data_IF_691813319499
#
_entry.id   IF_691813319499
#
_cell.length_a   1.000
_cell.length_b   1.000
_cell.length_c   1.000
_cell.angle_alpha   90.00
_cell.angle_beta   90.00
_cell.angle_gamma   90.00
#
_symmetry.space_group_name_H-M   'P 1'
#
loop_
_entity.id
_entity.type
_entity.pdbx_description
1 polymer ?
#
# COMPACT_ATOMS: atom_id res chain seq x y z
N UNK A 1 -4.14 6.92 28.61
CA UNK A 1 -5.14 6.51 27.57
C UNK A 1 -4.06 6.93 26.42
N UNK A 2 -4.16 8.48 26.08
CA UNK A 2 -3.86 8.49 24.73
C UNK A 2 -2.03 8.20 24.55
N UNK A 3 -1.19 8.54 25.13
CA UNK A 3 0.36 7.93 25.50
C UNK A 3 0.50 6.47 25.32
N UNK A 4 -0.73 5.34 25.64
CA UNK A 4 -0.14 4.54 25.39
C UNK A 4 -0.76 4.16 23.97
N UNK A 5 -1.47 4.86 23.16
CA UNK A 5 -1.62 4.85 21.70
C UNK A 5 -0.81 5.26 20.88
N UNK A 6 -0.04 6.16 20.84
CA UNK A 6 1.40 6.53 20.65
C UNK A 6 2.48 5.92 20.37
N UNK A 7 2.47 5.41 21.72
CA UNK A 7 3.73 4.24 21.66
C UNK A 7 3.35 3.04 20.83
N UNK A 8 2.24 2.71 20.66
CA UNK A 8 1.94 1.59 19.98
C UNK A 8 1.87 2.05 18.72
N UNK A 9 1.28 2.83 17.84
CA UNK A 9 1.76 3.56 16.70
C UNK A 9 2.65 3.88 16.56
N UNK A 10 3.45 4.42 17.43
CA UNK A 10 5.43 4.42 16.91
C UNK A 10 5.76 2.96 16.41
N UNK A 11 5.72 2.33 17.78
CA UNK A 11 6.03 0.76 17.63
C UNK A 11 5.92 0.47 15.84
N UNK A 12 4.73 0.38 15.82
CA UNK A 12 3.92 -0.18 14.50
C UNK A 12 4.70 0.73 13.35
N UNK A 13 5.48 2.02 13.49
CA UNK A 13 5.87 2.67 11.94
C UNK A 13 7.12 2.35 12.69
N UNK A 14 7.53 1.62 13.49
CA UNK A 14 9.40 1.67 13.33
C UNK A 14 9.40 0.21 12.55
N UNK A 15 8.25 -0.78 12.75
CA UNK A 15 7.87 -1.99 12.20
C UNK A 15 8.34 -2.67 11.02
N UNK A 16 7.32 -1.40 10.03
CA UNK A 16 7.77 -0.97 8.96
C UNK A 16 9.01 -0.12 8.26
N UNK A 17 10.04 0.17 8.61
CA UNK A 17 11.52 0.85 8.73
C UNK A 17 12.32 -0.79 8.04
N UNK A 18 13.17 -0.59 7.12
CA UNK A 18 14.20 -1.73 6.81
C UNK A 18 15.47 -2.26 8.06
N UNK A 19 15.69 -1.29 8.68
CA UNK A 19 16.34 -1.78 10.06
C UNK A 19 16.01 -2.01 10.92
N UNK A 20 14.54 -2.87 10.76
CA UNK A 20 14.00 -3.42 11.85
C UNK A 20 13.27 -5.05 10.89
N UNK A 21 13.56 -5.84 11.87
CA UNK A 21 13.55 -7.65 10.82
C UNK A 21 12.33 -8.21 11.30
N UNK A 22 11.55 -7.22 11.88
CA UNK A 22 10.12 -7.89 11.93
C UNK A 22 9.00 -8.25 10.89
N UNK A 23 9.50 -7.94 9.23
CA UNK A 23 8.79 -7.66 8.34
C UNK A 23 9.84 -8.21 7.11
N UNK A 24 9.87 -8.86 6.57
CA UNK A 24 10.83 -9.22 5.19
C UNK A 24 10.35 -8.40 4.06
N UNK A 25 11.29 -8.28 3.14
CA UNK A 25 11.02 -7.57 1.48
C UNK A 25 11.58 -8.17 0.65
N UNK A 26 11.12 -8.46 -0.40
CA UNK A 26 11.54 -8.76 -1.83
C UNK A 26 12.88 -8.07 -1.89
N UNK A 27 13.40 -8.48 -3.21
CA UNK A 27 14.65 -7.89 -3.17
C UNK A 27 14.17 -7.01 -4.60
N UNK A 28 12.91 -6.52 -4.55
CA UNK A 28 12.91 -5.38 -5.16
C UNK A 28 11.74 -4.28 -4.35
N UNK A 29 12.23 -4.72 -2.91
CA UNK A 29 11.80 -3.69 -1.86
C UNK A 29 10.26 -4.08 -1.14
N UNK A 30 9.65 -4.76 -1.84
CA UNK A 30 7.91 -4.72 -1.32
C UNK A 30 8.39 -5.46 -0.06
N UNK A 31 7.11 -4.50 0.97
CA UNK A 31 7.07 -4.93 2.15
C UNK A 31 6.56 -6.14 2.21
N UNK A 32 6.34 -7.37 2.79
CA UNK A 32 5.85 -8.49 3.27
C UNK A 32 5.12 -8.56 4.58
N UNK A 33 4.04 -7.52 4.71
CA UNK A 33 3.49 -7.78 6.21
C UNK A 33 2.58 -8.98 6.17
N UNK A 34 2.17 -10.03 5.26
CA UNK A 34 2.05 -11.26 5.27
C UNK A 34 2.59 -12.26 5.19
N UNK A 35 3.65 -12.02 5.53
CA UNK A 35 4.81 -13.25 5.46
C UNK A 35 4.92 -13.82 4.34
N UNK A 36 4.77 -12.92 3.74
CA UNK A 36 4.89 -13.98 2.19
C UNK A 36 3.64 -14.67 1.51
N UNK A 37 2.50 -14.80 1.51
CA UNK A 37 1.53 -15.30 1.26
C UNK A 37 0.46 -14.29 0.21
N UNK A 38 -0.12 -15.33 -0.25
CA UNK A 38 -0.81 -14.13 -1.66
C UNK A 38 -1.43 -12.96 -1.15
N UNK A 39 -1.52 -11.84 -1.98
CA UNK A 39 -1.66 -10.67 -2.18
C UNK A 39 -1.29 -9.53 -1.54
N UNK A 40 0.26 -9.20 -1.12
CA UNK A 40 0.89 -8.82 -0.56
C UNK A 40 0.83 -7.06 -0.82
N UNK A 41 0.24 -6.34 -2.03
CA UNK A 41 0.07 -5.56 -1.99
C UNK A 41 -1.08 -4.44 -1.54
N UNK A 42 -2.34 -4.99 -1.19
CA UNK A 42 -3.03 -4.57 -0.19
C UNK A 42 -2.27 -3.96 0.98
N UNK A 43 -1.58 -4.98 1.93
CA UNK A 43 -0.82 -4.61 3.10
C UNK A 43 0.29 -3.35 2.77
N UNK A 44 0.94 -3.36 1.30
CA UNK A 44 1.86 -2.74 1.45
C UNK A 44 1.26 -1.30 1.22
N UNK A 45 0.42 -1.11 0.31
CA UNK A 45 -0.79 0.18 0.19
C UNK A 45 -1.31 1.04 1.35
N UNK A 46 -1.84 -0.17 2.27
CA UNK A 46 -2.08 0.35 3.36
C UNK A 46 -1.34 0.87 4.75
N UNK A 47 -0.08 0.46 4.73
CA UNK A 47 1.28 0.48 5.49
C UNK A 47 1.77 2.05 4.71
N UNK A 48 1.57 2.13 3.47
CA UNK A 48 2.36 3.51 2.66
C UNK A 48 1.18 4.57 3.55
N UNK A 49 -0.23 4.16 3.05
CA UNK A 49 -1.19 4.89 3.66
C UNK A 49 -1.07 5.88 5.07
N UNK A 50 -0.47 4.10 6.04
CA UNK A 50 -0.83 4.76 7.45
C UNK A 50 0.87 5.99 7.95
N UNK A 51 1.56 5.14 7.09
CA UNK A 51 3.04 5.57 7.34
C UNK A 51 3.10 7.66 7.06
N UNK A 52 2.69 8.07 5.79
CA UNK A 52 2.11 9.10 5.20
C UNK A 52 1.31 9.92 6.33
N UNK A 53 -0.06 9.63 6.85
CA UNK A 53 -0.34 9.73 7.56
C UNK A 53 0.09 10.00 9.17
N UNK A 54 1.10 9.22 9.63
CA UNK A 54 1.83 9.63 10.63
C UNK A 54 2.23 10.06 11.04
N UNK A 55 3.05 10.76 9.44
CA UNK A 55 4.38 11.87 9.11
C UNK A 55 3.67 13.00 9.38
N UNK A 56 2.28 13.30 8.78
CA UNK A 56 1.51 14.26 8.26
C UNK A 56 1.04 14.95 9.87
N UNK A 57 0.80 13.44 10.86
CA UNK A 57 0.05 13.93 12.52
C UNK A 57 1.31 14.24 13.38
N UNK A 58 2.66 14.00 13.14
CA UNK A 58 3.86 14.52 13.79
C UNK A 58 4.19 16.15 12.83
N UNK A 59 4.27 16.14 11.83
CA UNK A 59 4.61 17.27 11.26
C UNK A 59 3.40 18.06 11.82
N UNK A 60 2.03 18.35 12.04
CA UNK A 60 0.82 18.77 12.60
C UNK A 60 1.16 19.25 14.14
N UNK A 61 1.61 18.28 14.62
CA UNK A 61 2.22 18.60 16.11
C UNK A 61 3.41 19.26 16.28
N UNK A 62 4.50 19.64 15.26
CA UNK A 62 5.44 20.22 15.75
C UNK A 62 6.39 19.13 15.87
N UNK A 63 6.05 18.15 15.84
CA UNK A 63 7.09 16.98 16.13
C UNK A 63 7.75 16.07 14.80
N UNK A 64 9.38 16.57 14.96
CA UNK A 64 9.98 16.32 13.54
C UNK A 64 10.42 15.06 13.38
N UNK A 65 10.02 13.89 14.22
CA UNK A 65 10.06 12.75 14.16
C UNK A 65 9.60 11.72 15.11
N UNK A 66 10.41 10.32 15.28
CA UNK A 66 9.92 10.13 16.42
C UNK A 66 10.95 8.96 16.91
N UNK A 67 11.07 8.42 17.89
CA UNK A 67 11.80 7.03 18.43
C UNK A 67 11.49 5.88 18.07
N UNK A 68 12.16 4.92 18.16
CA UNK A 68 12.51 3.35 17.60
C UNK A 68 13.56 2.72 18.22
N UNK A 69 12.90 2.92 19.69
CA UNK A 69 14.10 2.34 20.64
C UNK A 69 14.80 3.50 20.63
N UNK A 70 16.65 3.53 20.69
CA UNK A 70 17.58 4.34 21.16
C UNK A 70 17.93 5.28 19.79
N UNK A 71 17.16 5.20 18.54
CA UNK A 71 17.22 5.48 17.47
C UNK A 71 16.30 6.86 17.38
N UNK A 72 16.74 8.17 16.65
CA UNK A 72 15.51 8.90 16.41
C UNK A 72 15.49 8.95 14.60
N UNK A 73 14.38 8.93 14.20
CA UNK A 73 14.13 8.99 12.87
C UNK A 73 13.15 10.31 12.42
N UNK A 74 13.63 10.84 11.69
CA UNK A 74 12.74 12.24 10.93
C UNK A 74 11.45 11.97 10.13
N UNK A 75 10.17 12.81 10.25
CA UNK A 75 8.83 12.33 9.56
C UNK A 75 8.95 12.28 8.00
N UNK A 76 10.48 12.71 7.47
CA UNK A 76 10.42 12.12 6.33
C UNK A 76 11.07 10.96 5.51
N UNK A 77 11.45 10.14 6.79
CA UNK A 77 11.57 8.77 6.34
C UNK A 77 10.46 8.10 6.38
N UNK A 78 9.33 8.72 6.97
CA UNK A 78 8.40 7.74 6.73
C UNK A 78 7.79 7.74 5.22
N UNK A 79 7.61 9.29 4.63
CA UNK A 79 7.34 9.68 3.78
C UNK A 79 7.70 9.21 2.33
N UNK A 80 9.49 8.46 2.74
CA UNK A 80 9.83 7.36 1.92
C UNK A 80 9.80 6.55 1.59
N UNK A 81 9.70 5.74 2.65
CA UNK A 81 8.98 4.57 2.75
C UNK A 81 7.84 3.91 2.16
N UNK A 82 6.79 5.24 2.56
CA UNK A 82 5.58 5.56 1.83
C UNK A 82 5.73 5.10 0.09
N UNK A 83 6.23 6.08 -0.31
CA UNK A 83 6.61 6.50 -1.71
C UNK A 83 7.24 5.46 -2.30
N UNK A 84 8.11 4.62 -1.52
CA UNK A 84 8.95 3.67 -2.11
C UNK A 84 7.96 2.11 -2.49
N UNK A 85 6.70 2.17 -1.30
CA UNK A 85 5.86 1.13 -1.71
C UNK A 85 4.70 1.54 -2.96
N UNK A 86 4.31 2.94 -2.89
CA UNK A 86 3.95 3.21 -4.10
C UNK A 86 4.35 3.19 -5.36
N UNK A 87 5.52 3.60 -5.00
CA UNK A 87 6.21 3.35 -6.60
C UNK A 87 6.11 1.80 -7.05
N UNK A 88 6.67 1.04 -6.05
CA UNK A 88 6.49 -0.62 -6.18
C UNK A 88 5.71 -0.76 -7.17
N UNK A 89 4.61 -0.05 -6.37
CA UNK A 89 2.89 -0.44 -6.65
C UNK A 89 2.76 0.00 -8.53
N UNK A 90 3.31 1.52 -9.00
CA UNK A 90 3.37 1.94 -9.55
C UNK A 90 4.14 1.35 -11.10
N UNK A 91 5.33 0.88 -11.03
CA UNK A 91 5.59 0.67 -11.85
C UNK A 91 7.55 0.18 -11.46
N UNK A 92 8.19 0.85 -10.09
CA UNK A 92 9.76 0.48 -9.48
C UNK A 92 9.56 -0.76 -8.69
N UNK A 93 9.59 -1.83 -9.55
CA UNK A 93 9.77 -3.33 -9.28
C UNK A 93 10.43 -3.96 -10.22
N UNK A 94 11.20 -5.10 -9.99
CA UNK A 94 11.90 -5.89 -11.11
C UNK A 94 11.56 -5.91 -12.26
N UNK A 95 10.46 -6.40 -12.91
CA UNK A 95 9.46 -6.68 -13.59
C UNK A 95 9.11 -5.50 -14.45
N UNK A 96 9.03 -4.05 -14.10
CA UNK A 96 8.85 -2.81 -14.79
C UNK A 96 7.68 -2.61 -14.91
N UNK A 97 6.49 -3.37 -14.20
CA UNK A 97 5.12 -3.56 -14.46
C UNK A 97 4.35 -2.59 -13.68
N UNK A 98 3.15 -2.01 -13.75
CA UNK A 98 2.24 -1.20 -12.90
C UNK A 98 1.07 -2.08 -12.92
N UNK A 99 1.41 -2.86 -11.13
CA UNK A 99 0.29 -3.79 -10.73
C UNK A 99 -1.27 -3.03 -10.41
N UNK A 100 -1.55 -1.94 -11.31
CA UNK A 100 -2.80 -1.27 -11.48
C UNK A 100 -2.94 -1.33 -13.02
N UNK A 101 -4.42 -1.61 -13.26
CA UNK A 101 -4.63 -2.32 -14.63
C UNK A 101 -5.09 -0.89 -15.36
N UNK A 102 -4.53 -0.68 -16.56
CA UNK A 102 -4.52 0.33 -17.11
C UNK A 102 -3.28 1.97 -16.79
N UNK A 103 -2.76 1.38 -16.08
CA UNK A 103 -1.55 2.69 -15.75
C UNK A 103 -0.25 2.18 -15.91
N UNK A 104 0.47 3.45 -16.94
CA UNK A 104 1.47 3.11 -17.30
C UNK A 104 1.69 2.13 -18.65
N UNK A 105 3.37 2.29 -18.84
CA UNK A 105 2.53 0.85 -20.89
C UNK A 105 3.03 -0.56 -19.83
N UNK A 106 2.41 -0.78 -18.90
CA UNK A 106 2.76 -2.59 -19.16
C UNK A 106 2.41 -2.43 -17.58
N UNK A 107 0.58 -3.22 -17.60
CA UNK A 107 -0.03 -3.33 -16.41
C UNK A 107 -0.58 -4.90 -17.28
N UNK A 108 -1.31 -5.85 -16.07
CA UNK A 108 -1.85 -6.74 -16.18
C UNK A 108 -3.23 -6.94 -16.99
N UNK A 109 -3.53 -7.66 -17.79
CA UNK A 109 -4.15 -7.73 -18.49
C UNK A 109 -5.66 -9.21 -18.66
N UNK A 110 -4.86 -9.89 -17.63
CA UNK A 110 -5.43 -10.69 -17.45
C UNK A 110 -6.25 -10.67 -15.80
N UNK A 111 -6.77 -10.10 -15.61
CA UNK A 111 -7.49 -9.65 -14.12
C UNK A 111 -8.57 -11.10 -13.99
N UNK A 112 -8.27 -11.50 -12.57
CA UNK A 112 -9.29 -12.21 -11.76
C UNK A 112 -10.21 -11.87 -11.91
N UNK A 113 -11.54 -11.51 -12.61
CA UNK A 113 -12.48 -10.67 -12.61
C UNK A 113 -13.86 -11.12 -13.27
N UNK A 114 -14.55 -11.35 -13.03
CA UNK A 114 -15.79 -12.06 -14.09
C UNK A 114 -16.08 -10.86 -14.61
N UNK A 115 -16.85 -9.38 -14.22
CA UNK A 115 -16.83 -8.49 -15.98
C UNK A 115 -15.76 -8.23 -16.78
N UNK A 116 -14.61 -8.48 -16.28
CA UNK A 116 -13.71 -8.13 -16.97
C UNK A 116 -13.55 -9.06 -18.13
N UNK A 117 -13.58 -10.42 -17.79
CA UNK A 117 -13.16 -11.50 -18.80
C UNK A 117 -14.23 -11.50 -19.48
N UNK A 118 -15.63 -11.58 -19.41
CA UNK A 118 -17.35 -12.11 -20.23
C UNK A 118 -17.22 -10.57 -21.07
N UNK A 119 -17.43 -10.68 -22.55
CA UNK A 119 -17.61 -9.81 -23.54
C UNK A 119 -19.13 -9.35 -23.31
N UNK A 120 -19.53 -8.08 -23.38
CA UNK A 120 -20.09 -7.22 -22.49
C UNK A 120 -21.81 -7.78 -23.38
N UNK A 121 -21.81 -8.41 -24.89
CA UNK A 121 -22.59 -9.17 -25.15
C UNK A 121 -22.78 -10.44 -25.17
N UNK A 122 -22.41 -11.07 -23.81
CA UNK A 122 -22.74 -12.35 -23.73
C UNK A 122 -23.32 -12.64 -22.78
N UNK A 123 -24.30 -13.42 -22.34
CA UNK A 123 -24.94 -13.99 -20.74
C UNK A 123 -24.44 -15.50 -21.09
N UNK A 124 -24.19 -15.49 -19.67
CA UNK A 124 -23.18 -16.40 -18.82
C UNK A 124 -23.77 -17.43 -17.56
N UNK A 125 -23.94 -18.10 -17.85
CA UNK A 125 -24.29 -19.43 -16.71
C UNK A 125 -22.92 -19.28 -15.14
N UNK A 126 -23.14 -19.46 -14.05
CA UNK A 126 -21.88 -19.83 -13.69
C UNK A 126 -20.64 -20.85 -13.74
N UNK A 127 -21.36 -21.81 -14.28
CA UNK A 127 -20.79 -23.29 -15.03
C UNK A 127 -19.74 -22.59 -16.14
N UNK A 128 -20.87 -21.99 -17.40
CA UNK A 128 -20.59 -21.30 -18.64
C UNK A 128 -19.51 -20.19 -18.13
N UNK A 129 -19.08 -19.68 -17.09
CA UNK A 129 -18.09 -18.76 -17.02
C UNK A 129 -16.66 -19.61 -16.46
N UNK A 130 -16.62 -21.13 -16.45
CA UNK A 130 -15.67 -21.31 -16.34
C UNK A 130 -14.39 -21.06 -17.73
N UNK A 131 -15.16 -21.28 -18.64
CA UNK A 131 -14.37 -21.22 -20.06
C UNK A 131 -14.02 -19.92 -20.27
N UNK A 132 -14.29 -18.80 -19.92
CA UNK A 132 -13.69 -17.44 -19.59
C UNK A 132 -12.83 -17.05 -18.58
N UNK A 133 -12.76 -17.77 -17.23
CA UNK A 133 -11.67 -17.99 -16.52
C UNK A 133 -10.70 -18.47 -16.99
N UNK A 134 -10.31 -19.88 -17.99
CA UNK A 134 -9.43 -20.26 -17.91
C UNK A 134 -8.96 -20.47 -19.21
N UNK A 135 -9.57 -18.81 -19.89
CA UNK A 135 -9.19 -18.19 -21.46
C UNK A 135 -7.90 -17.75 -21.15
N UNK A 136 -6.83 -17.84 -22.04
CA UNK A 136 -5.93 -17.31 -22.18
C UNK A 136 -5.64 -16.16 -23.31
N UNK A 137 -6.77 -15.86 -23.65
CA UNK A 137 -6.88 -14.11 -24.28
C UNK A 137 -6.75 -13.19 -23.15
N UNK A 138 -7.09 -11.87 -23.44
CA UNK A 138 -6.69 -10.79 -22.79
C UNK A 138 -8.53 -10.13 -22.48
N UNK A 139 -8.63 -10.08 -20.91
CA UNK A 139 -9.64 -9.48 -20.92
C UNK A 139 -10.27 -8.43 -21.75
N UNK A 140 -11.41 -9.17 -22.39
CA UNK A 140 -12.46 -7.95 -22.95
C UNK A 140 -12.79 -6.73 -22.52
N UNK A 141 -12.48 -6.37 -21.31
CA UNK A 141 -13.29 -5.14 -20.57
C UNK A 141 -12.07 -5.05 -19.85
N UNK A 142 -11.26 -3.71 -19.99
CA UNK A 142 -10.39 -3.12 -18.86
C UNK A 142 -10.77 -2.67 -17.69
N UNK A 143 -10.75 -3.25 -16.59
CA UNK A 143 -10.77 -2.32 -15.52
C UNK A 143 -10.00 -1.35 -14.96
N UNK A 144 -10.17 -0.11 -15.64
CA UNK A 144 -8.65 0.57 -15.17
C UNK A 144 -9.01 1.13 -13.53
N UNK A 145 -7.65 1.35 -13.19
CA UNK A 145 -7.62 1.54 -11.82
C UNK A 145 -7.39 -0.06 -10.95
N UNK A 146 -8.15 -1.13 -11.26
CA UNK A 146 -7.84 -1.79 -10.42
C UNK A 146 -6.66 -2.55 -10.25
N UNK A 147 -6.46 -2.77 -8.71
CA UNK A 147 -5.19 -2.86 -8.32
C UNK A 147 -5.26 -4.67 -8.35
N UNK A 148 -4.52 -5.30 -8.63
CA UNK A 148 -4.06 -6.71 -8.94
C UNK A 148 -3.29 -7.33 -7.37
N UNK A 149 -3.37 -8.62 -6.62
CA UNK A 149 -3.07 -8.94 -5.88
C UNK A 149 -1.44 -8.54 -5.65
N UNK A 150 -0.55 -9.05 -7.09
CA UNK A 150 0.88 -8.37 -7.02
C UNK A 150 1.50 -9.69 -7.23
N UNK A 151 3.12 -9.26 -6.91
CA UNK A 151 3.69 -10.62 -6.69
C UNK A 151 3.92 -11.12 -5.55
N UNK A 152 4.55 -12.69 -6.01
CA UNK A 152 5.36 -13.32 -4.57
C UNK A 152 6.17 -13.08 -4.15
N UNK A 153 6.73 -13.32 -2.83
CA UNK A 153 7.73 -13.08 -2.12
C UNK A 153 9.03 -12.64 -3.01
N UNK A 154 9.35 -13.43 -4.10
CA UNK A 154 10.66 -13.27 -4.85
C UNK A 154 10.72 -12.27 -6.20
N UNK A 155 9.53 -11.55 -5.91
CA UNK A 155 9.24 -10.35 -6.90
C UNK A 155 8.53 -11.27 -8.38
N UNK A 156 8.35 -12.31 -8.49
CA UNK A 156 8.04 -13.16 -9.28
C UNK A 156 6.00 -12.71 -9.77
N UNK A 157 5.77 -12.45 -10.53
CA UNK A 157 4.09 -12.13 -10.92
C UNK A 157 3.80 -12.78 -12.28
N UNK A 158 2.76 -13.13 -12.14
CA UNK A 158 1.94 -14.52 -13.13
C UNK A 158 0.73 -13.38 -13.75
N UNK A 159 0.75 -13.18 -14.85
CA UNK A 159 -0.68 -12.13 -15.39
C UNK A 159 -1.71 -13.63 -15.88
N UNK A 160 -2.11 -14.30 -14.92
CA UNK A 160 -2.61 -15.19 -15.23
C UNK A 160 -4.32 -15.16 -14.66
N UNK A 161 -5.18 -14.99 -15.28
CA UNK A 161 -6.99 -15.02 -15.16
C UNK A 161 -7.30 -16.26 -14.06
N UNK A 162 -6.66 -17.41 -14.19
CA UNK A 162 -7.14 -18.73 -13.42
C UNK A 162 -6.08 -18.48 -11.81
N UNK A 163 -5.08 -18.20 -11.72
CA UNK A 163 -4.23 -17.69 -10.90
C UNK A 163 -5.21 -16.24 -9.45
N UNK A 164 -5.76 -16.68 -9.21
CA UNK A 164 -6.23 -15.42 -8.20
C UNK A 164 -5.06 -14.80 -7.34
N UNK A 165 -4.54 -15.69 -6.84
CA UNK A 165 -3.27 -15.08 -6.04
C UNK A 165 -2.48 -14.39 -6.20
N UNK A 166 -2.23 -14.32 -7.59
CA UNK A 166 -1.59 -12.93 -8.57
C UNK A 166 -2.57 -11.31 -9.02
N UNK A 167 -3.89 -12.15 -9.67
CA UNK A 167 -4.43 -11.58 -10.72
C UNK A 167 -5.83 -11.09 -9.83
N UNK A 168 -6.16 -11.43 -8.87
CA UNK A 168 -7.17 -10.85 -8.19
C UNK A 168 -7.53 -9.39 -7.59
N UNK A 169 -8.07 -8.57 -8.45
CA UNK A 169 -8.82 -7.55 -7.69
C UNK A 169 -9.63 -7.05 -6.62
N UNK A 170 -9.51 -6.62 -5.31
CA UNK A 170 -10.11 -6.64 -4.18
C UNK A 170 -10.34 -5.08 -3.96
N UNK A 171 -11.39 -4.92 -3.55
CA UNK A 171 -11.88 -3.48 -2.84
C UNK A 171 -11.38 -3.20 -2.00
N UNK A 172 -10.54 -3.73 -0.80
CA UNK A 172 -9.49 -3.67 0.32
C UNK A 172 -8.41 -2.84 -0.78
N UNK A 173 -7.97 -4.19 -1.47
CA UNK A 173 -6.64 -3.39 -1.81
C UNK A 173 -6.54 -2.18 -2.76
N UNK A 174 -7.69 -1.74 -3.31
CA UNK A 174 -8.23 -0.74 -3.81
C UNK A 174 -8.05 0.50 -3.07
N UNK A 175 -8.96 0.53 -2.23
CA UNK A 175 -9.25 1.76 -0.54
C UNK A 175 -8.21 1.94 -0.28
N UNK A 176 -6.76 0.96 0.13
CA UNK A 176 -5.72 1.31 0.32
C UNK A 176 -4.60 1.88 -0.60
N UNK A 177 -4.87 1.58 -1.60
CA UNK A 177 -3.93 2.19 -2.61
C UNK A 177 -4.56 3.80 -2.86
N UNK A 178 -6.34 4.19 -2.80
CA UNK A 178 -6.33 5.41 -3.14
C UNK A 178 -5.88 5.82 -2.15
N UNK A 179 -6.31 5.56 -0.59
CA UNK A 179 -5.73 6.36 0.52
C UNK A 179 -3.89 6.72 0.64
N UNK A 180 -3.69 6.05 -0.12
CA UNK A 180 -2.21 6.25 0.00
C UNK A 180 -1.89 7.02 -1.02
N UNK A 181 -2.52 7.15 -2.45
CA UNK A 181 -2.49 7.76 -3.66
C UNK A 181 -2.34 9.25 -3.12
N UNK A 182 -3.44 9.47 -2.25
CA UNK A 182 -4.36 10.61 -1.61
C UNK A 182 -3.25 11.55 -0.65
N UNK A 183 -2.20 10.92 0.36
CA UNK A 183 -1.56 11.17 1.28
C UNK A 183 -0.72 11.60 0.40
N UNK A 184 -0.43 10.96 -0.39
CA UNK A 184 1.17 10.82 -1.23
C UNK A 184 1.36 12.72 -2.17
N UNK A 185 0.05 12.80 -2.64
CA UNK A 185 -0.48 13.66 -3.83
C UNK A 185 -0.32 15.06 -3.29
N UNK A 186 -0.40 15.49 -1.57
CA UNK A 186 -0.48 16.06 -0.95
C UNK A 186 0.98 16.75 -0.90
N UNK A 187 1.67 16.71 -2.00
CA UNK A 187 3.68 17.90 -1.99
C UNK A 187 3.15 19.17 -1.46
N UNK A 188 3.37 19.07 0.13
CA UNK A 188 4.05 20.40 0.50
C UNK A 188 3.01 20.86 1.60
N UNK A 189 1.61 20.49 1.02
CA UNK A 189 0.39 21.34 1.93
C UNK A 189 0.14 21.28 3.20
N UNK A 190 1.06 20.44 3.68
CA UNK A 190 0.25 19.92 5.06
C UNK A 190 -1.25 19.44 5.63
N UNK A 191 -1.31 19.17 6.74
CA UNK A 191 -2.42 18.32 7.32
C UNK A 191 -3.44 20.11 7.66
N UNK A 192 -4.69 20.51 6.79
CA UNK A 192 -5.15 21.69 7.95
C UNK A 192 -5.25 21.30 9.54
N UNK A 193 -4.31 22.13 9.78
CA UNK A 193 -3.87 21.88 11.46
C UNK A 193 -5.31 21.89 12.37
N UNK A 194 -5.77 23.45 12.09
CA UNK A 194 -7.10 24.45 11.99
C UNK A 194 -8.37 23.33 12.03
N UNK A 195 -8.68 22.73 10.77
CA UNK A 195 -9.80 21.75 10.70
C UNK A 195 -9.44 20.23 11.51
N UNK A 196 -8.27 19.93 11.46
CA UNK A 196 -7.95 18.19 11.68
C UNK A 196 -7.98 18.09 13.64
N UNK A 197 -6.90 18.76 13.87
CA UNK A 197 -6.68 18.72 15.06
C UNK A 197 -7.22 19.83 16.19
N UNK A 198 -8.23 20.80 15.59
CA UNK A 198 -8.50 21.69 16.92
C UNK A 198 -9.09 20.96 18.31
N UNK A 199 -9.28 19.97 18.11
CA UNK A 199 -9.77 19.14 19.09
C UNK A 199 -8.85 18.43 19.99
N UNK A 200 -7.81 18.01 19.56
CA UNK A 200 -6.41 17.38 19.81
C UNK A 200 -5.30 18.33 20.76
N UNK A 201 -5.02 18.11 21.92
CA UNK A 201 -3.97 18.58 22.49
C UNK A 201 -2.88 18.18 22.07
N UNK A 202 -1.43 19.20 21.55
CA UNK A 202 -0.49 18.87 21.68
C UNK A 202 0.39 18.06 22.82
N UNK A 203 0.99 16.84 22.41
CA UNK A 203 1.45 15.93 23.50
C UNK A 203 2.91 17.07 23.79
N UNK A 204 3.11 17.98 24.84
CA UNK A 204 4.38 18.18 25.12
C UNK A 204 5.00 17.36 25.66
N UNK A 205 6.43 16.69 25.04
CA UNK A 205 7.54 16.17 25.82
C UNK A 205 8.01 17.24 26.60
N UNK A 206 7.45 17.29 27.55
CA UNK A 206 8.88 17.41 28.89
C UNK A 206 10.20 16.55 28.94
N UNK A 207 10.86 18.49 28.71
CA UNK A 207 12.79 18.25 28.70
C UNK A 207 12.01 16.80 30.28
N UNK A 208 13.47 15.73 29.82
CA UNK A 208 13.66 14.63 31.11
C UNK A 208 14.16 15.59 32.24
N UNK A 209 13.98 15.47 33.42
CA UNK A 209 14.54 16.64 34.64
C UNK A 209 16.07 15.99 34.24
N UNK A 210 16.97 16.78 34.28
CA UNK A 210 18.32 16.62 34.73
C UNK A 210 18.82 16.33 36.04
N UNK A 211 19.00 14.94 36.54
CA UNK A 211 19.84 14.46 37.83
C UNK A 211 21.09 13.64 37.36
#
# INVERSE_FOLDING_TARGET
>A
MLKTFHEQTSIVMCSDLPYYTKFNRTKGGLILLNHGEPEPLQYAANAAFLATLYSDYLDASDTPGWYCGPSFFKTQVLRDFSTSQVDYILRKNPQNISYVVGFGQKYPKHVHHRGASIPKNKKVTCEGGWKWKESSNENPNTIEGAMVAGPDKNDGFHDLRANYNYTQATLVGNSGLVAALVASSRGGGGLDRNGLFSAITPLSLSPDPET
#
